data_IF_474366636273
#
_entry.id   IF_474366636273
#
_cell.length_a   1.000
_cell.length_b   1.000
_cell.length_c   1.000
_cell.angle_alpha   90.00
_cell.angle_beta   90.00
_cell.angle_gamma   90.00
#
_symmetry.space_group_name_H-M   'P 1'
#
loop_
_entity.id
_entity.type
_entity.pdbx_description
1 polymer ?
#
# COMPACT_ATOMS: atom_id res chain seq x y z
N UNK A 1 42.57 62.67 13.01
CA UNK A 1 43.11 62.98 12.16
C UNK A 1 42.98 62.94 10.73
N UNK A 2 42.14 63.86 10.64
CA UNK A 2 42.54 64.93 9.10
C UNK A 2 42.18 64.61 8.05
N UNK A 3 40.77 65.06 7.66
CA UNK A 3 40.74 66.36 6.84
C UNK A 3 40.91 65.54 5.48
N UNK A 4 40.44 66.23 4.08
CA UNK A 4 39.71 67.35 4.01
C UNK A 4 38.83 66.78 2.23
N UNK A 5 37.80 67.12 2.33
CA UNK A 5 37.05 67.38 0.86
C UNK A 5 37.70 68.45 -0.03
N UNK A 6 37.17 69.27 -1.00
CA UNK A 6 35.88 69.16 -1.69
C UNK A 6 36.22 69.76 -3.12
N UNK A 7 35.69 70.04 -4.01
CA UNK A 7 34.89 70.95 -5.00
C UNK A 7 33.89 70.88 -6.00
N UNK A 8 33.57 71.60 -6.19
CA UNK A 8 32.47 71.81 -7.10
C UNK A 8 32.59 72.33 -8.60
N UNK A 9 32.22 72.17 -9.41
CA UNK A 9 32.07 73.63 -10.59
C UNK A 9 30.45 73.10 -11.57
N UNK A 10 29.77 74.12 -11.49
CA UNK A 10 28.59 74.29 -11.71
C UNK A 10 28.93 75.05 -13.53
N UNK A 11 28.00 75.23 -14.19
CA UNK A 11 27.58 75.86 -15.48
C UNK A 11 27.10 75.51 -16.80
N UNK A 12 25.54 75.87 -16.76
CA UNK A 12 24.97 76.88 -17.90
C UNK A 12 24.51 76.34 -18.39
N UNK A 13 23.08 76.18 -18.75
CA UNK A 13 22.32 76.32 -19.75
C UNK A 13 22.09 76.94 -20.47
N UNK A 14 21.00 76.77 -21.86
CA UNK A 14 20.37 76.88 -22.87
C UNK A 14 19.04 76.60 -23.22
N UNK A 15 18.16 78.02 -23.30
CA UNK A 15 16.75 77.26 -23.61
C UNK A 15 16.56 77.61 -25.11
N UNK A 16 15.52 76.18 -25.58
CA UNK A 16 15.13 76.64 -27.03
C UNK A 16 13.67 76.11 -26.27
N UNK A 17 12.65 76.83 -26.88
CA UNK A 17 11.16 76.64 -26.66
C UNK A 17 10.54 76.30 -28.43
N UNK A 18 10.01 75.05 -28.19
CA UNK A 18 8.87 74.82 -29.13
C UNK A 18 7.89 73.92 -28.97
N UNK A 19 6.54 74.61 -29.50
CA UNK A 19 5.53 74.26 -28.75
C UNK A 19 4.18 72.51 -29.38
N UNK A 20 3.34 72.53 -28.72
CA UNK A 20 3.23 71.31 -28.41
C UNK A 20 2.28 70.30 -29.95
N UNK A 21 2.44 69.16 -30.15
CA UNK A 21 1.47 69.05 -31.11
C UNK A 21 0.41 67.03 -30.10
N UNK A 22 0.01 67.51 -29.81
CA UNK A 22 -1.31 66.68 -29.18
C UNK A 22 -1.04 65.12 -30.50
N UNK A 23 -1.09 64.37 -29.05
CA UNK A 23 -1.26 62.87 -28.97
C UNK A 23 -2.37 62.57 -28.14
N UNK A 24 -3.49 61.77 -29.10
CA UNK A 24 -4.69 61.51 -28.17
C UNK A 24 -4.05 59.63 -27.47
N UNK A 25 -4.33 59.87 -26.47
CA UNK A 25 -3.52 58.87 -25.46
C UNK A 25 -5.33 57.51 -25.97
N UNK A 26 -4.76 56.60 -26.41
CA UNK A 26 -5.83 55.77 -26.72
C UNK A 26 -5.58 54.42 -25.57
N UNK A 27 -6.90 54.70 -24.60
CA UNK A 27 -6.55 53.84 -23.36
C UNK A 27 -6.47 52.13 -24.10
N UNK A 28 -5.59 51.36 -23.92
CA UNK A 28 -5.49 50.01 -23.98
C UNK A 28 -5.97 49.67 -22.35
N UNK A 29 -7.51 48.89 -22.55
CA UNK A 29 -8.71 47.63 -21.35
C UNK A 29 -7.34 47.00 -21.46
N UNK A 30 -6.20 46.37 -20.72
CA UNK A 30 -5.53 44.69 -20.15
C UNK A 30 -6.82 44.40 -19.94
N UNK A 31 -7.24 43.01 -21.13
CA UNK A 31 -8.05 41.85 -20.37
C UNK A 31 -7.10 41.29 -19.60
N UNK A 32 -7.75 41.32 -18.16
CA UNK A 32 -6.95 40.26 -17.25
C UNK A 32 -7.25 38.69 -17.94
N UNK A 33 -6.05 38.12 -18.00
CA UNK A 33 -6.49 37.24 -18.08
C UNK A 33 -6.40 36.01 -17.10
N UNK A 34 -7.31 35.39 -16.76
CA UNK A 34 -8.11 34.59 -15.39
C UNK A 34 -6.96 33.37 -16.07
N UNK A 35 -6.21 33.24 -14.43
CA UNK A 35 -5.67 31.77 -15.05
C UNK A 35 -6.48 30.30 -15.13
N UNK A 36 -6.12 29.67 -16.39
CA UNK A 36 -6.70 28.53 -16.59
C UNK A 36 -6.35 27.60 -15.60
N UNK A 37 -7.29 26.67 -14.92
CA UNK A 37 -7.23 25.61 -14.30
C UNK A 37 -5.82 24.76 -14.37
N UNK A 38 -5.09 24.42 -13.67
CA UNK A 38 -4.03 23.71 -14.00
C UNK A 38 -4.51 22.13 -13.85
N UNK A 39 -4.24 21.60 -14.75
CA UNK A 39 -5.17 20.29 -15.14
C UNK A 39 -3.95 19.49 -14.42
N UNK A 40 -4.10 19.38 -12.75
CA UNK A 40 -3.85 18.45 -11.91
C UNK A 40 -3.79 17.04 -12.77
N UNK A 41 -2.22 16.56 -12.77
CA UNK A 41 -2.22 14.71 -13.54
C UNK A 41 -2.86 13.86 -12.66
N UNK A 42 -3.64 13.44 -13.74
CA UNK A 42 -4.66 12.52 -13.72
C UNK A 42 -3.74 11.53 -13.35
N UNK A 43 -4.02 10.89 -12.06
CA UNK A 43 -3.67 9.34 -11.27
C UNK A 43 -4.45 8.49 -12.43
N UNK A 44 -3.52 7.96 -13.13
CA UNK A 44 -4.29 7.02 -13.62
C UNK A 44 -4.54 6.18 -13.21
N UNK A 45 -6.09 5.50 -13.34
CA UNK A 45 -7.13 4.71 -12.58
C UNK A 45 -6.25 3.52 -12.88
N UNK A 46 -5.42 2.65 -12.07
CA UNK A 46 -5.24 1.74 -11.40
C UNK A 46 -6.19 0.74 -11.48
N UNK A 47 -6.28 -0.52 -12.18
CA UNK A 47 -7.22 -1.59 -11.56
C UNK A 47 -6.69 -2.66 -11.21
N UNK A 48 -7.21 -3.20 -9.69
CA UNK A 48 -7.19 -4.06 -9.00
C UNK A 48 -7.02 -5.12 -9.65
N UNK A 49 -5.99 -6.14 -9.32
CA UNK A 49 -5.38 -7.42 -9.87
C UNK A 49 -6.16 -8.70 -8.68
N UNK A 50 -5.89 -9.80 -8.82
CA UNK A 50 -5.46 -10.75 -7.96
C UNK A 50 -7.31 -11.15 -7.37
N UNK A 51 -7.44 -11.06 -6.46
CA UNK A 51 -8.57 -11.63 -5.50
C UNK A 51 -9.33 -10.15 -5.24
N UNK A 52 -8.74 -8.85 -5.27
CA UNK A 52 -9.23 -7.78 -4.71
C UNK A 52 -9.68 -7.49 -6.45
N UNK A 53 -9.48 -8.01 -7.27
CA UNK A 53 -10.40 -7.81 -8.81
C UNK A 53 -11.58 -8.67 -8.84
N UNK A 54 -11.99 -9.42 -7.85
CA UNK A 54 -13.10 -10.34 -8.21
C UNK A 54 -14.28 -9.80 -7.87
N UNK A 55 -15.65 -9.89 -8.57
CA UNK A 55 -16.98 -9.76 -8.27
C UNK A 55 -17.54 -10.24 -7.08
N UNK A 56 -17.68 -10.15 -5.92
CA UNK A 56 -17.96 -10.81 -4.61
C UNK A 56 -18.63 -9.75 -3.65
N UNK A 57 -19.25 -10.24 -2.75
CA UNK A 57 -20.17 -9.74 -1.37
C UNK A 57 -20.60 -8.04 -1.97
N UNK A 58 -21.28 -8.08 -2.91
CA UNK A 58 -22.09 -6.94 -3.36
C UNK A 58 -20.77 -6.01 -4.31
N UNK A 59 -19.70 -6.17 -4.34
CA UNK A 59 -18.26 -5.20 -4.67
C UNK A 59 -18.43 -6.16 -6.18
N UNK A 60 -17.91 -5.31 -6.92
CA UNK A 60 -17.19 -5.62 -8.96
C UNK A 60 -15.94 -5.08 -8.98
N UNK A 61 -15.10 -6.11 -8.14
CA UNK A 61 -13.65 -5.69 -7.57
C UNK A 61 -13.23 -4.22 -6.87
N UNK A 62 -11.97 -4.34 -6.67
CA UNK A 62 -11.99 -2.68 -5.78
C UNK A 62 -11.86 -2.06 -6.81
N UNK A 63 -11.98 -0.72 -6.18
CA UNK A 63 -12.28 0.85 -7.05
C UNK A 63 -11.95 2.09 -5.79
N UNK A 64 -11.68 1.77 -4.47
CA UNK A 64 -11.26 2.54 -3.72
C UNK A 64 -12.29 3.57 -3.45
N UNK A 65 -11.35 4.83 -3.43
CA UNK A 65 -12.27 5.99 -3.51
C UNK A 65 -12.92 6.69 -4.67
N UNK A 66 -12.78 5.70 -6.28
CA UNK A 66 -13.20 5.92 -7.09
C UNK A 66 -14.59 6.42 -7.15
N UNK A 67 -14.80 7.89 -8.16
CA UNK A 67 -15.92 8.71 -8.49
C UNK A 67 -16.13 9.57 -7.02
N UNK A 68 -15.40 9.52 -5.91
CA UNK A 68 -15.22 10.78 -5.14
C UNK A 68 -14.49 11.81 -5.49
N UNK A 69 -14.77 12.89 -4.38
CA UNK A 69 -13.68 13.95 -4.17
C UNK A 69 -12.11 13.41 -4.04
N UNK A 70 -10.59 14.16 -4.84
CA UNK A 70 -9.92 14.02 -4.19
C UNK A 70 -8.85 15.01 -3.35
N UNK A 71 -9.35 14.37 -2.12
CA UNK A 71 -8.44 15.65 -1.09
C UNK A 71 -7.19 14.85 -1.04
N UNK A 72 -6.58 16.24 -0.16
CA UNK A 72 -4.79 16.32 0.11
C UNK A 72 -4.39 16.01 1.75
N UNK A 73 -4.11 15.22 2.03
CA UNK A 73 -3.77 15.23 3.59
C UNK A 73 -2.24 15.90 3.55
N UNK A 74 -1.19 16.64 4.45
CA UNK A 74 -0.43 17.07 5.38
C UNK A 74 -0.20 17.08 6.34
N UNK A 75 -0.71 16.93 7.12
CA UNK A 75 -0.87 16.69 8.44
C UNK A 75 -1.63 15.37 8.85
N UNK A 76 -1.71 14.81 10.21
CA UNK A 76 -2.57 13.77 11.10
C UNK A 76 -3.85 13.87 11.18
N UNK A 77 -4.18 15.42 11.11
CA UNK A 77 -5.18 15.91 11.25
C UNK A 77 -6.56 15.65 10.23
N UNK A 78 -5.92 15.96 9.34
CA UNK A 78 -6.17 16.40 7.90
C UNK A 78 -6.26 14.56 7.13
N UNK A 79 -5.15 14.06 7.41
CA UNK A 79 -5.58 12.29 7.57
C UNK A 79 -6.43 11.71 7.96
N UNK A 80 -6.62 11.48 9.02
CA UNK A 80 -7.40 10.97 10.18
C UNK A 80 -9.18 11.27 9.99
N UNK A 81 -8.91 12.82 9.67
CA UNK A 81 -10.40 13.20 9.73
C UNK A 81 -10.87 12.74 7.44
N UNK A 82 -10.49 12.54 7.11
CA UNK A 82 -10.15 12.14 5.48
C UNK A 82 -10.90 10.77 5.44
N UNK A 83 -9.71 9.71 6.15
CA UNK A 83 -9.82 8.12 6.76
C UNK A 83 -11.35 8.07 7.10
N UNK A 84 -11.64 8.73 7.81
CA UNK A 84 -12.75 7.75 8.92
C UNK A 84 -14.00 8.65 8.31
N UNK A 85 -13.99 9.03 7.19
CA UNK A 85 -15.23 10.11 6.67
C UNK A 85 -16.34 8.47 5.93
N UNK A 86 -17.52 8.76 6.05
CA UNK A 86 -18.25 7.72 4.91
C UNK A 86 -18.28 7.70 3.89
N UNK A 87 -18.11 8.67 2.98
CA UNK A 87 -18.22 8.99 1.38
C UNK A 87 -17.06 8.52 1.09
N UNK A 88 -17.36 8.01 -0.01
CA UNK A 88 -16.12 8.09 -0.92
C UNK A 88 -15.13 8.82 -1.24
N UNK A 89 -13.56 8.62 -0.90
CA UNK A 89 -12.48 9.94 -1.19
C UNK A 89 -11.11 9.26 -1.64
N UNK A 90 -10.98 10.04 -2.60
CA UNK A 90 -9.42 9.80 -2.96
C UNK A 90 -8.37 10.86 -1.88
N UNK A 91 -7.72 9.93 -0.94
CA UNK A 91 -7.13 10.67 -0.02
C UNK A 91 -5.27 10.83 -0.42
N UNK A 92 -4.87 12.13 -0.76
CA UNK A 92 -3.97 12.27 -1.33
C UNK A 92 -2.88 12.84 -0.23
N UNK A 93 -1.96 12.05 -0.15
CA UNK A 93 -1.00 11.74 1.58
C UNK A 93 0.37 12.68 0.79
N UNK A 94 0.89 14.07 1.47
CA UNK A 94 2.19 14.84 0.73
C UNK A 94 2.52 14.90 2.18
N UNK A 95 4.02 14.70 1.67
CA UNK A 95 5.42 14.13 3.10
C UNK A 95 5.32 13.42 3.61
N UNK A 96 5.67 13.74 5.09
CA UNK A 96 5.18 12.42 5.94
C UNK A 96 5.03 12.84 6.76
N UNK A 97 3.49 12.30 7.21
CA UNK A 97 2.72 12.40 8.38
C UNK A 97 2.93 11.51 9.90
N UNK A 98 3.18 12.42 10.78
CA UNK A 98 3.36 11.60 12.10
C UNK A 98 2.29 11.14 12.51
N UNK A 99 1.72 10.09 12.26
CA UNK A 99 0.03 9.60 13.39
C UNK A 99 0.32 9.76 14.61
N UNK A 100 -0.77 9.69 16.07
CA UNK A 100 -0.65 9.70 17.35
C UNK A 100 -0.42 7.90 17.15
N UNK A 101 0.13 7.97 18.52
CA UNK A 101 0.40 6.49 19.28
C UNK A 101 -0.38 6.77 20.50
N UNK A 102 -0.89 7.46 21.07
CA UNK A 102 -1.62 7.31 22.21
C UNK A 102 -2.65 6.72 22.47
N UNK A 103 -3.43 6.28 21.51
CA UNK A 103 -5.10 5.24 21.83
C UNK A 103 -5.41 4.20 21.21
N UNK A 104 -5.45 3.09 21.29
CA UNK A 104 -6.13 1.71 20.60
C UNK A 104 -4.49 1.39 19.36
N UNK A 105 -3.81 1.48 20.74
CA UNK A 105 -2.07 0.61 20.30
C UNK A 105 -1.71 1.42 18.70
N UNK A 106 -2.13 2.72 18.58
CA UNK A 106 -1.60 3.38 17.59
C UNK A 106 -2.21 3.31 16.18
N UNK A 107 -3.41 2.37 16.33
CA UNK A 107 -4.35 1.82 15.19
C UNK A 107 -5.22 3.09 14.81
N UNK A 108 -5.40 3.53 13.24
CA UNK A 108 -6.27 4.31 13.13
C UNK A 108 -7.21 3.56 12.45
N UNK A 109 -8.65 3.83 12.35
CA UNK A 109 -10.03 2.82 11.79
C UNK A 109 -9.81 4.09 10.12
N UNK A 110 -10.00 3.21 9.19
CA UNK A 110 -9.97 3.40 7.65
C UNK A 110 -11.25 2.84 7.08
N UNK A 111 -12.42 4.09 6.86
CA UNK A 111 -13.44 3.47 6.67
C UNK A 111 -13.32 2.85 5.20
N UNK A 112 -14.94 2.63 4.55
CA UNK A 112 -15.09 2.05 3.43
C UNK A 112 -14.76 3.24 2.27
N UNK A 113 -14.59 2.49 1.03
CA UNK A 113 -14.76 3.43 0.09
C UNK A 113 -13.41 4.14 -0.28
N UNK A 114 -12.08 3.91 0.22
CA UNK A 114 -10.86 4.66 0.45
C UNK A 114 -10.30 4.37 -1.03
N UNK A 115 -9.85 5.18 -1.87
CA UNK A 115 -7.76 5.23 -1.94
C UNK A 115 -6.83 6.00 -1.19
N UNK A 116 -6.37 5.61 -0.32
CA UNK A 116 -4.83 6.28 -0.12
C UNK A 116 -3.78 6.10 -0.82
N UNK A 117 -3.45 7.47 -1.33
CA UNK A 117 -1.96 7.24 -2.55
C UNK A 117 -1.33 8.26 -1.68
N UNK A 118 0.09 8.03 -1.98
CA UNK A 118 1.32 8.59 -1.28
C UNK A 118 1.32 9.89 -2.75
N UNK A 119 1.94 11.18 -2.83
CA UNK A 119 2.19 11.65 -4.01
C UNK A 119 3.99 11.54 -4.06
N UNK A 120 4.11 11.58 -5.06
CA UNK A 120 5.51 11.03 -5.91
C UNK A 120 5.91 10.28 -4.79
N UNK A 121 7.77 10.46 -4.84
CA UNK A 121 8.29 9.05 -4.37
C UNK A 121 8.67 9.04 -3.00
N UNK A 122 8.17 10.08 -1.56
CA UNK A 122 8.34 10.44 -0.76
C UNK A 122 7.39 11.12 0.52
N UNK A 123 6.17 9.50 0.06
CA UNK A 123 4.99 10.04 1.07
C UNK A 123 5.26 9.22 1.97
N UNK A 124 4.73 9.08 3.51
CA UNK A 124 5.39 8.88 4.73
C UNK A 124 4.22 8.78 5.94
N UNK A 125 4.05 7.74 6.07
CA UNK A 125 3.08 7.55 7.24
C UNK A 125 3.95 7.00 8.55
N UNK A 126 4.04 7.26 9.68
CA UNK A 126 5.34 7.18 10.83
C UNK A 126 4.21 6.86 11.75
N UNK A 127 4.72 6.28 12.78
CA UNK A 127 4.51 6.04 14.73
C UNK A 127 2.78 5.40 14.39
N UNK A 128 2.21 5.75 14.08
CA UNK A 128 0.82 4.55 14.04
C UNK A 128 0.41 4.10 12.71
N UNK A 129 0.01 2.89 13.09
CA UNK A 129 -0.54 1.82 11.92
C UNK A 129 -2.36 2.34 11.47
N UNK A 130 -2.85 1.77 10.25
CA UNK A 130 -3.88 1.92 9.73
C UNK A 130 -4.78 0.36 10.08
N UNK A 131 -5.83 0.65 10.49
CA UNK A 131 -6.80 -0.54 11.22
C UNK A 131 -8.03 -0.46 10.11
N UNK A 132 -8.18 -1.87 9.25
CA UNK A 132 -9.49 -2.12 8.52
C UNK A 132 -9.98 -2.63 8.77
N UNK A 133 -11.09 -2.71 9.25
CA UNK A 133 -11.96 -3.22 10.18
C UNK A 133 -12.87 -3.05 11.05
N UNK A 134 -14.13 -3.43 11.42
CA UNK A 134 -14.81 -3.06 12.49
C UNK A 134 -14.17 -3.65 13.45
N UNK A 135 -14.64 -2.92 15.14
CA UNK A 135 -14.23 -3.53 16.50
C UNK A 135 -14.30 -5.42 16.50
N UNK A 136 -13.08 -5.72 17.27
CA UNK A 136 -12.79 -6.68 16.73
C UNK A 136 -14.28 -7.31 18.28
N UNK A 137 -14.77 -8.89 17.89
CA UNK A 137 -15.73 -9.46 17.76
C UNK A 137 -15.54 -10.69 17.95
N UNK A 138 -15.56 -11.82 18.26
CA UNK A 138 -15.20 -13.00 18.70
C UNK A 138 -16.98 -13.74 18.23
N UNK A 139 -18.16 -13.43 18.94
CA UNK A 139 -18.80 -13.85 18.80
C UNK A 139 -19.46 -13.44 16.88
N UNK A 140 -18.85 -13.22 16.51
CA UNK A 140 -19.43 -12.62 14.87
C UNK A 140 -18.39 -13.56 14.38
N UNK A 141 -19.37 -14.20 13.25
CA UNK A 141 -18.72 -15.71 13.07
C UNK A 141 -19.16 -15.43 11.38
N UNK A 142 -19.93 -14.31 11.22
CA UNK A 142 -20.69 -14.30 9.69
C UNK A 142 -20.07 -12.70 9.14
N UNK A 143 -20.00 -12.32 7.61
CA UNK A 143 -19.91 -10.84 7.39
C UNK A 143 -20.89 -9.93 7.91
N UNK A 144 -20.84 -8.80 8.67
CA UNK A 144 -21.81 -8.07 9.07
C UNK A 144 -22.05 -7.27 7.58
N UNK A 145 -23.29 -6.94 7.42
CA UNK A 145 -23.38 -5.90 6.44
C UNK A 145 -23.01 -4.31 6.43
N UNK A 146 -22.01 -4.11 7.41
CA UNK A 146 -21.13 -3.13 7.46
C UNK A 146 -20.03 -3.28 7.76
N UNK A 147 -19.65 -4.49 7.28
CA UNK A 147 -18.31 -4.75 7.22
C UNK A 147 -17.42 -3.86 6.01
N UNK A 148 -15.98 -3.34 6.56
CA UNK A 148 -15.56 -2.51 5.95
C UNK A 148 -15.02 -2.92 4.55
N UNK A 149 -14.26 -1.79 3.54
CA UNK A 149 -14.27 -2.59 2.03
C UNK A 149 -14.29 -1.61 1.37
N UNK A 150 -14.04 -2.31 0.04
CA UNK A 150 -13.48 -1.36 -1.31
C UNK A 150 -12.20 -0.16 -0.78
N UNK A 151 -10.90 -0.72 -0.61
CA UNK A 151 -9.65 0.16 -0.03
C UNK A 151 -8.61 0.16 -0.82
N UNK A 152 -8.35 1.04 -1.85
CA UNK A 152 -6.52 0.67 -2.15
C UNK A 152 -5.71 1.34 -1.32
N UNK A 153 -4.51 1.21 -0.90
CA UNK A 153 -3.82 1.53 -0.47
C UNK A 153 -2.06 1.76 -1.24
N UNK A 154 -2.10 2.55 -1.79
CA UNK A 154 -0.66 2.84 -2.64
C UNK A 154 0.08 3.71 -2.89
N UNK A 155 1.27 3.29 -2.96
CA UNK A 155 2.37 4.68 -2.76
C UNK A 155 2.76 4.90 -2.27
N UNK A 156 3.08 4.39 -0.59
CA UNK A 156 3.26 5.26 0.47
C UNK A 156 4.27 4.27 1.22
N UNK A 157 4.92 4.94 2.08
CA UNK A 157 6.05 4.27 2.93
C UNK A 157 5.26 4.33 4.50
N UNK A 158 5.57 3.11 5.26
CA UNK A 158 5.11 2.86 6.62
C UNK A 158 6.51 2.63 7.31
N UNK A 159 6.34 3.30 8.30
CA UNK A 159 7.67 2.54 9.11
C UNK A 159 6.91 3.59 10.94
N UNK A 160 7.38 2.54 11.59
CA UNK A 160 7.54 3.00 12.93
C UNK A 160 6.57 2.98 13.81
N UNK A 161 5.29 2.39 13.57
CA UNK A 161 4.60 2.08 13.76
C UNK A 161 4.57 1.00 15.38
N UNK A 162 3.52 1.24 16.23
CA UNK A 162 3.80 0.88 17.68
C UNK A 162 3.12 -0.70 17.88
N UNK A 163 2.25 -0.78 16.72
CA UNK A 163 1.24 -2.82 16.31
C UNK A 163 2.04 -2.68 15.09
N UNK A 164 0.82 -3.22 14.12
CA UNK A 164 0.79 -3.29 12.82
C UNK A 164 1.12 -2.14 12.05
N UNK A 165 1.84 -2.26 10.96
CA UNK A 165 1.52 -0.75 9.78
C UNK A 165 0.26 -1.00 9.11
N UNK A 166 -0.32 -2.15 8.65
CA UNK A 166 -1.59 -2.27 8.28
C UNK A 166 -2.39 -3.47 8.70
N UNK A 167 -3.58 -3.62 9.51
CA UNK A 167 -4.64 -4.42 10.54
C UNK A 167 -5.60 -4.63 9.28
N UNK A 168 -5.92 -5.92 8.57
CA UNK A 168 -7.42 -5.84 7.89
C UNK A 168 -7.85 -6.95 8.56
N UNK A 169 -9.12 -6.52 8.99
CA UNK A 169 -10.22 -7.83 10.28
C UNK A 169 -11.53 -7.61 9.97
N UNK A 170 -12.27 -8.51 10.66
CA UNK A 170 -13.60 -8.77 10.55
C UNK A 170 -14.23 -8.50 9.69
N UNK A 171 -13.81 -9.25 8.91
CA UNK A 171 -14.88 -9.61 7.55
C UNK A 171 -14.50 -8.45 6.65
N UNK A 172 -13.66 -7.65 6.80
CA UNK A 172 -13.39 -6.82 5.78
C UNK A 172 -13.04 -7.54 4.03
N UNK A 173 -13.47 -6.59 3.03
CA UNK A 173 -12.66 -7.12 2.04
C UNK A 173 -12.35 -6.31 0.61
N UNK A 174 -12.46 -6.67 -0.22
CA UNK A 174 -12.27 -5.56 -1.57
C UNK A 174 -10.83 -4.87 -1.49
N UNK A 175 -9.68 -5.19 -0.86
CA UNK A 175 -8.59 -4.36 -0.30
C UNK A 175 -7.25 -4.69 -1.01
N UNK A 176 -7.10 -3.35 -1.85
CA UNK A 176 -5.79 -3.46 -2.67
C UNK A 176 -4.55 -2.66 -1.75
N UNK A 177 -3.78 -3.76 -1.63
CA UNK A 177 -2.42 -2.73 -0.82
C UNK A 177 -1.18 -2.94 -1.88
N UNK A 178 -0.66 -2.42 -2.18
CA UNK A 178 0.11 -2.29 -3.84
C UNK A 178 1.12 -0.90 -4.17
N UNK A 179 2.43 -1.54 -4.24
CA UNK A 179 3.75 -0.39 -4.40
C UNK A 179 3.86 0.26 -3.20
N UNK A 180 3.66 -0.03 -1.95
CA UNK A 180 4.13 0.26 -0.69
C UNK A 180 5.42 0.17 -0.20
N UNK A 181 5.79 0.57 0.31
CA UNK A 181 7.12 0.36 1.51
C UNK A 181 6.93 0.10 2.77
N UNK A 182 7.17 -0.77 3.57
CA UNK A 182 7.22 -1.04 4.93
C UNK A 182 8.48 -1.87 5.69
N UNK A 183 8.53 -0.79 6.70
CA UNK A 183 9.45 -1.41 7.80
C UNK A 183 9.51 -0.52 9.34
N UNK A 184 10.32 -1.74 10.06
CA UNK A 184 10.07 -0.91 11.70
C UNK A 184 8.55 -0.80 12.51
N UNK A 185 7.89 -1.98 11.90
CA UNK A 185 6.34 -2.44 12.93
C UNK A 185 6.95 -2.62 14.17
N UNK A 186 5.76 -2.62 14.90
CA UNK A 186 6.69 -3.23 16.49
C UNK A 186 5.72 -5.18 16.19
N UNK A 187 4.74 -5.33 15.36
CA UNK A 187 3.83 -6.56 15.15
C UNK A 187 4.32 -6.49 13.67
N UNK A 188 3.37 -6.83 13.03
CA UNK A 188 3.19 -7.53 11.48
C UNK A 188 3.13 -6.30 10.62
N UNK A 189 3.61 -6.24 9.70
CA UNK A 189 3.69 -5.14 8.42
C UNK A 189 2.10 -4.71 7.85
N UNK A 190 1.51 -6.03 6.84
CA UNK A 190 0.48 -6.51 7.11
C UNK A 190 -0.42 -7.36 7.06
N UNK A 191 -1.20 -7.67 8.29
CA UNK A 191 -1.73 -8.63 9.29
C UNK A 191 -3.49 -8.48 8.29
N UNK A 192 -3.57 -9.61 8.23
CA UNK A 192 -4.91 -10.13 7.45
C UNK A 192 -5.71 -11.27 8.52
N UNK A 193 -6.82 -10.59 8.82
CA UNK A 193 -7.69 -11.55 10.11
C UNK A 193 -8.96 -12.19 10.21
N UNK A 194 -9.40 -12.77 11.09
CA UNK A 194 -10.96 -12.28 11.39
C UNK A 194 -11.89 -12.46 10.34
N UNK A 195 -11.67 -13.35 9.32
CA UNK A 195 -12.54 -13.69 7.58
C UNK A 195 -12.35 -12.54 7.10
N UNK A 196 -11.85 -11.72 6.53
CA UNK A 196 -11.28 -10.46 6.37
C UNK A 196 -10.80 -11.62 4.55
N UNK A 197 -11.60 -10.64 3.58
CA UNK A 197 -11.52 -12.00 1.91
C UNK A 197 -11.54 -10.98 1.05
N UNK A 198 -10.85 -12.13 -0.45
CA UNK A 198 -11.07 -10.76 -1.13
C UNK A 198 -9.63 -9.84 -0.92
N UNK A 199 -8.65 -10.16 -0.82
CA UNK A 199 -7.32 -8.91 -1.05
C UNK A 199 -6.40 -9.24 -1.53
N UNK A 200 -5.67 -8.20 -2.37
CA UNK A 200 -4.32 -7.99 -3.01
C UNK A 200 -3.29 -7.52 -2.35
N UNK A 201 -2.06 -8.15 -2.23
CA UNK A 201 -1.00 -7.33 -1.45
C UNK A 201 0.27 -7.72 -2.84
N UNK A 202 0.51 -6.60 -3.52
CA UNK A 202 1.33 -6.15 -4.97
C UNK A 202 2.54 -5.32 -4.98
N UNK A 203 3.67 -5.38 -5.33
CA UNK A 203 4.51 -4.72 -5.45
C UNK A 203 4.97 -3.83 -4.41
N UNK A 204 4.77 -4.55 -3.02
CA UNK A 204 5.16 -3.97 -2.22
C UNK A 204 6.91 -4.42 -1.36
N UNK A 205 7.51 -3.53 -1.27
CA UNK A 205 8.72 -3.95 -0.67
C UNK A 205 8.52 -3.68 1.16
N UNK A 206 9.30 -4.87 1.47
CA UNK A 206 9.20 -5.10 3.48
C UNK A 206 10.49 -5.15 3.58
N UNK A 207 11.09 -4.85 4.37
CA UNK A 207 12.45 -4.77 4.70
C UNK A 207 12.43 -4.04 6.35
N UNK A 208 14.00 -4.45 6.91
CA UNK A 208 14.46 -4.24 8.36
C UNK A 208 12.65 -4.19 9.09
N UNK A 209 12.18 -5.60 8.83
CA UNK A 209 11.74 -5.96 9.99
C UNK A 209 11.23 -7.79 9.89
N UNK A 210 11.14 -8.00 10.94
CA UNK A 210 10.76 -9.39 11.88
C UNK A 210 9.18 -10.11 11.30
N UNK A 211 8.74 -9.89 11.80
CA UNK A 211 7.20 -10.48 11.54
C UNK A 211 6.64 -9.62 9.85
N UNK A 212 6.42 -10.14 8.94
CA UNK A 212 6.10 -9.03 7.78
C UNK A 212 4.40 -9.60 7.51
N UNK A 213 4.01 -10.41 7.53
CA UNK A 213 2.77 -11.00 6.75
C UNK A 213 1.87 -11.94 7.55
N UNK A 214 0.73 -11.77 8.00
CA UNK A 214 -0.04 -12.64 8.83
C UNK A 214 -1.31 -12.71 8.50
N UNK A 215 -1.76 -14.02 8.29
CA UNK A 215 -2.88 -14.59 7.27
C UNK A 215 -3.79 -15.49 7.93
N UNK A 216 -4.98 -15.04 8.30
CA UNK A 216 -5.44 -15.81 10.11
C UNK A 216 -4.77 -15.62 11.15
N UNK A 217 -5.74 -15.35 12.11
CA UNK A 217 -5.56 -14.61 13.47
C UNK A 217 -4.94 -15.71 14.48
N UNK A 218 -5.15 -16.68 14.88
CA UNK A 218 -4.26 -17.82 15.41
C UNK A 218 -5.68 -19.25 15.21
N UNK A 219 -4.76 -19.74 15.62
CA UNK A 219 -4.71 -21.85 15.44
C UNK A 219 -6.65 -22.05 15.95
N UNK A 220 -7.23 -21.03 17.06
CA UNK A 220 -8.22 -21.32 17.38
C UNK A 220 -9.86 -20.68 16.82
N UNK A 221 -9.14 -19.80 15.36
CA UNK A 221 -10.07 -18.36 15.00
C UNK A 221 -11.15 -19.46 13.75
N UNK A 222 -10.83 -20.91 13.46
CA UNK A 222 -11.80 -21.23 12.61
C UNK A 222 -12.91 -20.97 12.28
N UNK A 223 -13.75 -20.50 13.35
CA UNK A 223 -15.11 -20.24 12.87
C UNK A 223 -14.83 -18.77 11.81
N UNK A 224 -14.47 -17.78 12.16
CA UNK A 224 -14.37 -16.84 11.30
C UNK A 224 -13.33 -17.15 10.18
N UNK A 225 -12.29 -17.42 10.17
CA UNK A 225 -11.39 -17.79 9.17
C UNK A 225 -11.49 -19.46 7.99
N UNK A 226 -12.51 -20.19 8.43
CA UNK A 226 -12.88 -21.49 7.29
C UNK A 226 -13.66 -20.56 6.47
N UNK A 227 -13.56 -20.56 5.18
CA UNK A 227 -14.26 -20.38 3.76
C UNK A 227 -13.94 -18.83 3.42
N UNK A 228 -12.94 -18.34 3.96
CA UNK A 228 -12.43 -17.24 3.85
C UNK A 228 -10.71 -16.99 3.58
N UNK A 229 -10.35 -15.58 3.66
CA UNK A 229 -9.23 -15.39 3.53
C UNK A 229 -8.47 -15.65 2.21
N UNK A 230 -9.37 -15.19 0.95
CA UNK A 230 -8.72 -15.44 -0.43
C UNK A 230 -7.79 -14.25 -0.41
N UNK A 231 -6.67 -14.50 -0.76
CA UNK A 231 -5.45 -13.54 -0.75
C UNK A 231 -4.68 -13.79 -1.80
N UNK A 232 -4.34 -12.64 -2.52
CA UNK A 232 -3.09 -12.68 -3.59
C UNK A 232 -2.02 -12.09 -2.84
N UNK A 233 -0.63 -12.88 -2.98
CA UNK A 233 0.23 -12.19 -2.57
C UNK A 233 1.51 -12.10 -3.71
N UNK A 234 1.44 -10.94 -4.66
CA UNK A 234 2.02 -11.73 -5.59
C UNK A 234 3.61 -10.06 -6.34
N UNK A 235 4.54 -10.14 -6.48
CA UNK A 235 5.64 -9.56 -7.32
C UNK A 235 6.00 -8.70 -5.92
N UNK A 236 5.70 -8.68 -4.64
CA UNK A 236 6.28 -8.61 -3.32
C UNK A 236 7.68 -8.57 -3.41
N UNK A 237 8.27 -7.80 -2.69
CA UNK A 237 10.06 -7.93 -2.29
C UNK A 237 10.36 -8.31 -0.70
N UNK A 238 10.71 -9.20 -0.72
CA UNK A 238 10.48 -9.46 0.78
C UNK A 238 12.38 -9.60 1.12
N UNK A 239 12.87 -8.21 1.45
CA UNK A 239 14.24 -7.87 1.47
C UNK A 239 14.75 -7.67 2.70
N UNK A 240 15.39 -9.16 3.34
CA UNK A 240 15.67 -9.52 5.14
C UNK A 240 14.88 -8.86 5.80
N UNK A 241 13.86 -9.00 5.16
CA UNK A 241 12.39 -9.22 6.59
C UNK A 241 12.29 -10.58 6.66
N UNK A 242 12.39 -10.90 8.24
CA UNK A 242 12.68 -12.32 9.28
C UNK A 242 11.74 -13.46 8.74
N UNK A 243 10.64 -13.23 8.97
CA UNK A 243 9.41 -14.23 9.15
C UNK A 243 8.52 -13.85 8.54
N UNK A 244 7.54 -14.76 8.55
CA UNK A 244 6.19 -14.74 8.03
C UNK A 244 5.82 -13.85 6.22
N UNK A 245 6.22 -14.89 5.57
CA UNK A 245 6.32 -14.25 4.45
C UNK A 245 5.43 -14.44 2.97
N UNK A 246 4.32 -15.10 3.82
CA UNK A 246 3.24 -15.02 4.66
C UNK A 246 3.15 -15.77 5.71
N UNK A 247 2.85 -16.01 6.74
CA UNK A 247 2.66 -17.39 7.66
C UNK A 247 0.66 -17.45 7.64
N UNK A 248 0.12 -18.52 7.27
CA UNK A 248 -0.78 -18.37 6.54
C UNK A 248 -2.11 -19.46 7.86
N UNK A 249 -2.98 -19.51 7.91
CA UNK A 249 -3.96 -20.39 8.38
C UNK A 249 -5.55 -20.45 7.82
N UNK A 250 -6.03 -21.33 7.63
CA UNK A 250 -7.12 -21.58 7.39
C UNK A 250 -7.64 -21.28 6.28
N UNK A 251 -7.05 -20.03 5.45
CA UNK A 251 -7.57 -19.38 4.24
C UNK A 251 -7.03 -20.75 2.95
N UNK A 252 -8.21 -20.61 1.95
CA UNK A 252 -7.51 -21.22 0.95
C UNK A 252 -8.91 -20.86 -0.20
N UNK A 253 -8.67 -20.40 -1.47
CA UNK A 253 -6.91 -20.43 -1.87
C UNK A 253 -6.43 -19.05 -1.44
N UNK A 254 -4.93 -19.32 -0.83
CA UNK A 254 -3.60 -18.21 -1.16
C UNK A 254 -2.93 -17.94 -2.54
N UNK A 255 -2.90 -17.30 -3.07
CA UNK A 255 -1.87 -17.75 -4.46
C UNK A 255 -1.03 -16.37 -3.83
N UNK A 256 0.15 -17.11 -3.72
CA UNK A 256 1.56 -16.47 -3.80
C UNK A 256 2.63 -16.99 -4.83
N UNK A 257 2.50 -15.58 -6.05
CA UNK A 257 3.41 -16.12 -6.96
C UNK A 257 4.09 -14.85 -7.48
N UNK A 258 5.25 -15.22 -8.03
CA UNK A 258 6.13 -14.09 -8.39
C UNK A 258 6.90 -13.33 -7.53
N UNK A 259 6.92 -13.37 -6.42
CA UNK A 259 7.36 -12.63 -5.04
C UNK A 259 8.95 -12.66 -5.03
N UNK A 260 9.76 -11.96 -4.21
CA UNK A 260 11.55 -12.54 -5.04
C UNK A 260 11.73 -12.30 -2.98
N UNK A 261 11.86 -13.18 -2.58
CA UNK A 261 12.41 -13.33 -0.58
C UNK A 261 13.82 -13.34 -0.96
N UNK A 262 14.83 -12.73 -0.12
CA UNK A 262 15.95 -12.23 -0.04
C UNK A 262 16.60 -12.28 1.42
N UNK A 263 17.25 -13.05 1.98
CA UNK A 263 17.74 -13.01 3.31
C UNK A 263 16.48 -13.21 4.38
N UNK A 264 16.07 -14.35 4.46
CA UNK A 264 15.15 -14.37 5.17
C UNK A 264 14.75 -15.72 5.73
N UNK A 265 14.78 -16.30 7.23
CA UNK A 265 14.35 -16.91 8.21
C UNK A 265 13.45 -18.31 7.53
N UNK A 266 12.27 -18.00 6.76
CA UNK A 266 11.26 -18.96 5.94
C UNK A 266 10.81 -17.50 5.08
N UNK A 267 10.32 -18.50 4.03
CA UNK A 267 9.31 -17.89 3.16
C UNK A 267 7.74 -17.74 3.74
N UNK A 268 7.61 -19.03 3.02
CA UNK A 268 6.08 -19.08 3.10
C UNK A 268 5.68 -20.44 4.06
N UNK A 269 5.09 -20.03 5.30
CA UNK A 269 4.07 -21.44 6.41
C UNK A 269 2.54 -21.56 6.02
N UNK A 270 2.66 -22.57 5.38
CA UNK A 270 0.99 -22.81 5.43
C UNK A 270 0.53 -24.01 6.84
N UNK A 271 -0.43 -23.59 7.83
CA UNK A 271 -0.71 -24.62 8.52
C UNK A 271 -2.28 -24.15 8.75
N UNK A 272 -2.77 -25.29 9.54
CA UNK A 272 -4.33 -25.15 9.78
C UNK A 272 -5.42 -25.47 8.89
N UNK A 273 -4.62 -26.48 7.88
CA UNK A 273 -5.33 -26.92 6.93
C UNK A 273 -5.59 -25.91 5.79
N UNK A 274 -4.75 -24.80 6.06
CA UNK A 274 -5.40 -23.74 4.89
C UNK A 274 -4.61 -24.27 3.68
N UNK A 275 -4.54 -23.69 2.49
CA UNK A 275 -4.45 -24.34 1.15
C UNK A 275 -3.77 -23.03 0.35
N UNK A 276 -2.31 -23.14 0.17
CA UNK A 276 -1.37 -21.99 -0.56
C UNK A 276 -1.32 -22.95 -2.32
N UNK A 277 -0.94 -21.78 -3.16
CA UNK A 277 -0.80 -22.16 -4.23
C UNK A 277 0.77 -20.96 -4.32
N UNK A 278 1.68 -21.85 -4.47
CA UNK A 278 3.20 -21.11 -4.69
C UNK A 278 3.66 -20.96 -5.76
N UNK A 279 3.70 -20.01 -6.74
CA UNK A 279 3.67 -20.03 -8.24
C UNK A 279 4.90 -19.32 -8.74
N UNK A 280 6.13 -19.61 -9.51
CA UNK A 280 7.07 -18.32 -10.52
C UNK A 280 7.60 -17.59 -9.28
N UNK A 281 8.20 -18.37 -7.92
CA UNK A 281 8.63 -16.83 -7.29
C UNK A 281 10.09 -17.33 -6.88
N UNK A 282 10.95 -16.59 -6.37
CA UNK A 282 12.58 -16.82 -6.50
C UNK A 282 12.90 -16.32 -5.06
N UNK A 283 13.32 -17.76 -4.83
CA UNK A 283 13.80 -17.65 -3.50
C UNK A 283 15.62 -17.61 -2.84
N UNK A 284 16.18 -16.68 -2.58
CA UNK A 284 17.59 -16.14 -2.61
C UNK A 284 18.14 -16.38 -0.98
N UNK A 285 18.94 -16.81 -0.68
CA UNK A 285 19.72 -17.11 1.26
C UNK A 285 18.33 -17.62 1.65
N UNK A 286 17.56 -17.75 1.29
CA UNK A 286 15.86 -18.26 2.42
C UNK A 286 16.44 -19.45 3.08
N UNK A 287 16.19 -19.40 4.41
CA UNK A 287 16.68 -20.55 5.24
C UNK A 287 15.54 -21.54 4.54
N UNK A 288 14.31 -21.39 5.20
CA UNK A 288 13.20 -22.20 4.62
C UNK A 288 12.53 -22.02 4.02
N UNK A 289 12.14 -22.12 2.69
CA UNK A 289 11.59 -21.25 1.45
C UNK A 289 10.14 -21.23 0.85
N UNK A 290 9.58 -22.94 2.09
CA UNK A 290 8.01 -22.99 2.09
C UNK A 290 8.10 -24.49 2.82
N UNK A 291 7.28 -23.82 4.05
CA UNK A 291 6.61 -25.10 5.02
C UNK A 291 5.09 -24.86 5.78
N UNK A 292 5.25 -26.37 5.82
CA UNK A 292 3.53 -27.00 5.88
C UNK A 292 3.17 -27.13 7.43
N UNK A 293 4.29 -27.10 8.73
CA UNK A 293 3.81 -27.71 9.74
C UNK A 293 4.46 -26.80 11.06
N UNK A 294 4.05 -25.40 11.00
CA UNK A 294 4.08 -24.29 11.49
C UNK A 294 2.76 -24.12 12.30
N UNK A 295 2.15 -24.60 12.21
CA UNK A 295 1.05 -24.48 13.91
C UNK A 295 0.46 -26.57 14.31
N UNK A 296 -0.28 -26.38 15.04
CA UNK A 296 -1.10 -27.56 15.71
C UNK A 296 -1.52 -29.00 14.51
N UNK A 297 -2.55 -27.97 13.61
CA UNK A 297 -2.09 -29.07 12.13
C UNK A 297 -1.31 -28.57 11.33
N UNK A 298 -1.34 -29.15 9.95
CA UNK A 298 -0.45 -28.80 9.02
C UNK A 298 -1.25 -28.97 7.68
N UNK A 299 -0.49 -27.70 7.16
CA UNK A 299 -1.20 -26.86 5.75
C UNK A 299 -1.40 -27.66 4.98
N UNK A 300 -1.49 -27.15 3.46
CA UNK A 300 -1.87 -27.88 2.34
C UNK A 300 -0.85 -26.83 1.35
N UNK A 301 -0.43 -27.50 0.05
CA UNK A 301 0.67 -26.57 -0.56
C UNK A 301 0.91 -26.73 -1.37
N UNK A 302 0.79 -25.94 -2.87
CA UNK A 302 0.96 -26.97 -4.31
C UNK A 302 2.21 -25.57 -4.55
N UNK A 303 3.47 -26.21 -5.21
CA UNK A 303 4.31 -25.36 -5.65
C UNK A 303 4.58 -26.07 -7.14
N UNK A 304 4.84 -24.96 -8.08
CA UNK A 304 5.25 -25.01 -9.22
C UNK A 304 6.08 -23.55 -9.68
N UNK A 305 6.96 -23.87 -10.49
CA UNK A 305 7.90 -22.98 -11.17
C UNK A 305 8.57 -22.13 -10.23
N UNK A 306 8.86 -22.28 -9.45
CA UNK A 306 9.59 -21.70 -8.31
C UNK A 306 11.17 -21.93 -8.26
N UNK A 307 12.10 -21.09 -8.29
CA UNK A 307 13.47 -20.98 -8.14
C UNK A 307 14.05 -20.86 -6.99
N UNK A 308 15.25 -21.54 -6.52
CA UNK A 308 15.65 -21.25 -5.10
C UNK A 308 17.17 -21.35 -5.32
N UNK A 309 18.14 -20.42 -5.03
CA UNK A 309 19.21 -19.98 -4.84
C UNK A 309 19.75 -20.23 -3.26
N UNK A 310 20.82 -21.14 -3.57
CA UNK A 310 21.45 -20.62 -1.78
C UNK A 310 20.51 -20.72 -0.79
N UNK A 311 19.66 -21.51 -0.97
CA UNK A 311 18.42 -21.80 0.41
C UNK A 311 18.86 -23.33 1.13
N UNK A 312 18.69 -23.47 2.58
CA UNK A 312 18.98 -24.73 3.25
C UNK A 312 17.92 -25.82 2.93
N UNK A 313 16.55 -25.72 2.77
CA UNK A 313 15.58 -26.63 2.53
C UNK A 313 14.96 -26.39 1.15
N UNK A 314 14.20 -27.55 1.12
CA UNK A 314 13.32 -27.18 -0.18
C UNK A 314 12.00 -27.04 0.41
N UNK A 315 11.33 -26.45 -0.49
CA UNK A 315 9.87 -25.79 -0.55
C UNK A 315 8.82 -27.47 -0.09
N UNK A 316 7.83 -27.51 0.83
CA UNK A 316 7.35 -28.68 1.18
C UNK A 316 6.16 -28.64 0.71
N UNK A 317 5.50 -29.90 -0.07
CA UNK A 317 4.23 -29.83 -0.22
C UNK A 317 3.37 -30.81 0.09
N UNK A 318 2.26 -30.48 0.22
CA UNK A 318 1.30 -31.31 0.78
C UNK A 318 -0.35 -31.29 0.41
N UNK A 319 -0.72 -32.36 -0.58
CA UNK A 319 -2.12 -32.26 -0.82
C UNK A 319 -2.84 -31.68 -1.71
N UNK A 320 -3.81 -31.15 -2.44
CA UNK A 320 -4.46 -30.34 -2.94
C UNK A 320 -5.19 -28.86 -2.39
N UNK A 321 -5.21 -27.66 -3.67
CA UNK A 321 -5.64 -26.47 -3.20
C UNK A 321 -6.58 -26.21 -4.47
N UNK A 322 -7.59 -25.31 -4.55
CA UNK A 322 -8.29 -24.94 -5.20
C UNK A 322 -7.57 -23.77 -5.80
N UNK A 323 -7.65 -23.81 -7.33
CA UNK A 323 -6.54 -23.31 -8.52
C UNK A 323 -7.07 -21.74 -8.71
N UNK A 324 -6.51 -20.83 -8.09
CA UNK A 324 -6.76 -19.39 -8.35
C UNK A 324 -7.41 -18.84 -9.60
N UNK A 325 -6.89 -19.55 -10.82
CA UNK A 325 -7.67 -19.13 -12.22
C UNK A 325 -8.99 -19.45 -12.20
N UNK A 326 -9.90 -20.09 -11.39
CA UNK A 326 -11.02 -20.38 -11.08
C UNK A 326 -12.25 -19.21 -10.99
N UNK A 327 -11.06 -18.02 -10.20
CA UNK A 327 -11.72 -16.95 -9.54
C UNK A 327 -11.00 -15.55 -10.39
N UNK A 328 -9.92 -15.35 -11.16
CA UNK A 328 -9.04 -14.35 -12.30
C UNK A 328 -7.97 -15.06 -13.01
N UNK A 329 -7.97 -14.23 -13.96
CA UNK A 329 -6.88 -14.23 -15.10
C UNK A 329 -5.74 -13.63 -14.74
N UNK A 330 -4.74 -14.08 -14.70
CA UNK A 330 -3.25 -13.70 -14.25
C UNK A 330 -2.19 -14.55 -15.59
N UNK A 331 -1.27 -13.37 -15.51
CA UNK A 331 -0.43 -14.19 -16.75
C UNK A 331 1.30 -13.90 -15.62
N UNK A 332 1.39 -15.02 -15.22
CA UNK A 332 2.63 -14.82 -14.26
C UNK A 332 4.12 -14.68 -14.79
N UNK A 333 5.24 -13.68 -14.86
CA UNK A 333 6.45 -14.00 -15.28
C UNK A 333 7.41 -14.65 -14.72
N UNK A 334 8.23 -15.46 -15.71
CA UNK A 334 9.37 -16.59 -15.36
C UNK A 334 9.71 -16.10 -14.09
N UNK A 335 9.90 -17.37 -13.29
CA UNK A 335 10.12 -16.99 -11.99
C UNK A 335 12.35 -16.64 -12.41
N UNK A 336 12.87 -16.50 -13.30
CA UNK A 336 14.15 -16.31 -13.61
C UNK A 336 14.11 -15.03 -13.50
N UNK A 337 12.94 -14.11 -14.01
CA UNK A 337 13.16 -12.37 -14.10
C UNK A 337 12.02 -12.29 -13.33
N UNK A 338 12.33 -12.20 -11.80
CA UNK A 338 11.59 -12.15 -10.69
C UNK A 338 12.57 -11.02 -10.00
N UNK A 339 14.20 -11.11 -10.30
CA UNK A 339 15.05 -10.67 -8.87
C UNK A 339 15.71 -9.54 -10.08
N UNK A 340 15.35 -9.71 -11.38
CA UNK A 340 15.42 -8.14 -11.62
C UNK A 340 13.84 -7.04 -12.21
N UNK A 341 12.86 -7.65 -12.46
CA UNK A 341 11.70 -7.33 -12.71
C UNK A 341 11.31 -6.22 -10.88
N UNK A 342 11.48 -7.41 -10.07
CA UNK A 342 10.18 -7.16 -8.68
C UNK A 342 10.90 -6.30 -7.76
N UNK A 343 12.60 -6.21 -7.56
CA UNK A 343 13.15 -5.15 -7.56
C UNK A 343 13.46 -3.74 -7.86
N UNK A 344 13.22 -3.57 -8.70
CA UNK A 344 12.20 -2.60 -9.92
C UNK A 344 11.24 -2.20 -9.78
N UNK A 345 10.06 -2.49 -9.89
CA UNK A 345 8.72 -2.00 -9.43
C UNK A 345 8.46 -2.50 -8.30
N UNK A 346 8.63 -2.94 -7.36
CA UNK A 346 7.96 -2.86 -5.75
C UNK A 346 8.45 -1.44 -5.10
N UNK A 347 7.52 -0.99 -3.96
CA UNK A 347 7.70 0.15 -3.39
C UNK A 347 7.78 1.00 -3.89
N UNK A 348 7.77 1.93 -3.38
CA UNK A 348 7.53 3.47 -3.53
C UNK A 348 8.01 4.22 -4.57
N UNK A 349 7.23 4.96 -5.37
CA UNK A 349 7.91 5.88 -6.49
C UNK A 349 7.87 5.14 -7.91
N UNK A 350 6.88 4.03 -7.71
CA UNK A 350 6.97 3.27 -9.07
C UNK A 350 5.95 2.61 -10.04
N UNK A 351 4.86 3.46 -9.19
CA UNK A 351 3.39 4.02 -10.36
C UNK A 351 3.47 4.77 -11.11
#
# INVERSE_FOLDING_TARGET
MSRAGPTAAALLASFLVTSPVGFSSASSTALSASPSPSLSPSVSAATADGFASVSALGQNGTTGGAGGPVVTAATAAQFLDYISRPEPLVVQVSGTITLPTGSSDGMHPVASDKTVIGLGGTARLTGGGLHIGLPVSEGVTSPPADAVHNIIIRNLSFDGATDDLINVQMFSHHIWIDHNDFSNGDDGAVDIKRGSDFVTVSWNRFHDHDKTLLLGHDDDNAAQDRGRLRVTYHHNYFDASDQRNPRVRFAEPVHVYNNYYRDNSYGVASAMDAGVVLEGNYFHSVNNPARVDFSGDLGRLVARDNILVECNHAIETRGSVVEPRTYYVYTPHRAAEVPTVVPAGAGVGKI
#
